data_IF_979175193459
#
_entry.id   IF_979175193459
#
_cell.length_a   1.000
_cell.length_b   1.000
_cell.length_c   1.000
_cell.angle_alpha   90.00
_cell.angle_beta   90.00
_cell.angle_gamma   90.00
#
_symmetry.space_group_name_H-M   'P 1'
#
loop_
_entity.id
_entity.type
_entity.pdbx_description
1 polymer ?
#
# COMPACT_ATOMS: atom_id res chain seq x y z
N UNK A 1 7.73 10.80 -13.75
CA UNK A 1 7.28 9.26 -14.26
C UNK A 1 5.49 9.42 -13.39
N UNK A 2 4.80 9.30 -14.55
CA UNK A 2 3.29 9.50 -14.06
C UNK A 2 2.79 8.29 -13.51
N UNK A 3 3.33 7.45 -13.44
CA UNK A 3 2.67 6.31 -12.11
C UNK A 3 3.89 6.09 -10.87
N UNK A 4 4.08 6.89 -10.37
CA UNK A 4 4.71 6.77 -8.95
C UNK A 4 4.13 6.51 -8.05
N UNK A 5 4.20 5.63 -7.43
CA UNK A 5 3.95 4.90 -6.07
C UNK A 5 4.43 6.03 -4.70
N UNK A 6 3.39 5.91 -4.11
CA UNK A 6 4.25 6.24 -2.36
C UNK A 6 4.88 5.27 -1.90
N UNK A 7 6.52 5.96 -1.56
CA UNK A 7 6.72 4.76 -0.21
C UNK A 7 6.70 5.60 1.09
N UNK A 8 5.88 6.39 1.09
CA UNK A 8 5.83 6.65 2.62
C UNK A 8 4.27 7.29 2.95
N UNK A 9 3.99 6.97 3.96
CA UNK A 9 2.50 7.45 4.36
C UNK A 9 2.62 7.87 6.31
N UNK A 10 1.97 8.88 6.34
CA UNK A 10 1.96 9.24 8.02
C UNK A 10 0.83 9.13 8.59
N UNK A 11 0.55 7.78 9.54
CA UNK A 11 -0.52 8.04 9.83
C UNK A 11 -0.97 8.51 11.14
N UNK A 12 -0.71 9.63 11.53
CA UNK A 12 -0.62 10.79 12.29
C UNK A 12 -2.45 11.23 12.85
N UNK A 13 -3.65 11.23 11.29
CA UNK A 13 -4.79 11.52 12.01
C UNK A 13 -4.83 12.73 11.52
N UNK A 14 -4.17 13.54 10.53
CA UNK A 14 -4.28 14.71 10.41
C UNK A 14 -5.13 15.01 8.80
N UNK A 15 -5.13 13.66 8.42
CA UNK A 15 -5.71 13.81 6.96
C UNK A 15 -5.12 13.35 6.08
N UNK A 16 -3.77 14.18 5.94
CA UNK A 16 -2.49 13.92 5.06
C UNK A 16 -1.96 13.08 5.49
N UNK A 17 -1.95 12.24 3.84
CA UNK A 17 -1.23 11.24 3.81
C UNK A 17 -1.38 10.07 4.44
N UNK A 18 -2.48 9.66 5.28
CA UNK A 18 -3.12 9.11 6.15
C UNK A 18 -2.88 7.40 4.99
N UNK A 19 -3.67 7.36 4.20
CA UNK A 19 -3.78 5.99 3.06
C UNK A 19 -2.94 6.14 1.80
N UNK A 20 -2.89 5.19 1.97
CA UNK A 20 -1.67 4.36 0.77
C UNK A 20 -2.69 4.73 -0.80
N UNK A 21 -2.23 5.53 -1.33
CA UNK A 21 -3.45 6.10 -2.50
C UNK A 21 -2.11 5.76 -4.01
N UNK A 22 -2.77 5.10 -5.03
CA UNK A 22 -2.46 4.35 -5.99
C UNK A 22 -2.50 5.24 -6.99
N UNK A 23 -1.42 5.73 -7.95
CA UNK A 23 -2.43 5.82 -9.52
C UNK A 23 -3.24 5.55 -9.88
N UNK A 24 -4.16 5.83 -10.90
CA UNK A 24 -5.40 5.22 -11.34
C UNK A 24 -5.40 3.95 -11.99
N UNK A 25 -4.23 3.90 -12.82
CA UNK A 25 -3.47 2.40 -13.68
C UNK A 25 -3.12 1.67 -12.56
N UNK A 26 -3.24 1.42 -11.16
CA UNK A 26 -2.87 0.32 -10.31
C UNK A 26 -4.07 0.95 -9.21
N UNK A 27 -4.89 1.85 -9.05
CA UNK A 27 -5.84 1.18 -7.77
C UNK A 27 -7.54 1.71 -8.81
N UNK A 28 -8.48 0.94 -8.12
CA UNK A 28 -9.97 0.54 -8.79
C UNK A 28 -9.62 -0.20 -10.32
N UNK A 29 -8.75 -0.50 -10.37
CA UNK A 29 -8.47 -1.47 -11.77
C UNK A 29 -9.01 -2.77 -11.38
N UNK A 30 -9.92 -3.67 -11.99
CA UNK A 30 -10.00 -5.15 -11.43
C UNK A 30 -9.27 -6.01 -11.60
N UNK A 31 -8.37 -5.45 -12.77
CA UNK A 31 -7.07 -6.48 -13.20
C UNK A 31 -5.80 -6.11 -12.46
N UNK A 32 -5.85 -5.47 -11.56
CA UNK A 32 -4.67 -4.92 -10.61
C UNK A 32 -4.87 -5.64 -9.41
N UNK A 33 -3.82 -6.52 -8.87
CA UNK A 33 -4.27 -7.46 -7.63
C UNK A 33 -2.76 -6.88 -7.00
N UNK A 34 -3.21 -6.05 -5.81
CA UNK A 34 -2.21 -4.97 -4.77
C UNK A 34 -2.04 -5.82 -3.38
N UNK A 35 -0.78 -6.59 -3.13
CA UNK A 35 0.01 -7.43 -1.89
C UNK A 35 0.42 -6.40 -1.26
N UNK A 36 0.27 -6.27 0.08
CA UNK A 36 0.87 -5.85 0.97
C UNK A 36 1.34 -6.90 1.97
N UNK A 37 2.44 -6.83 2.82
CA UNK A 37 3.06 -7.25 3.62
C UNK A 37 4.29 -6.50 4.61
N UNK A 38 3.90 -7.34 6.07
CA UNK A 38 4.60 -6.78 7.07
C UNK A 38 5.61 -6.50 7.02
N UNK A 39 6.51 -6.11 8.03
CA UNK A 39 7.91 -6.01 8.52
C UNK A 39 8.73 -7.78 8.57
N UNK A 40 7.89 -8.44 8.58
CA UNK A 40 7.94 -9.77 9.11
C UNK A 40 7.90 -10.74 7.72
N UNK A 41 6.93 -9.86 7.06
CA UNK A 41 6.91 -11.18 5.72
C UNK A 41 5.25 -11.54 5.59
N UNK A 42 5.04 -11.54 6.32
CA UNK A 42 3.42 -11.62 6.74
C UNK A 42 1.99 -10.69 5.77
N UNK A 43 1.63 -11.53 4.69
CA UNK A 43 0.65 -10.50 4.10
C UNK A 43 -0.72 -9.87 4.78
N UNK A 44 -0.26 -8.62 4.67
CA UNK A 44 -1.81 -8.00 5.53
C UNK A 44 -2.66 -7.89 4.63
N UNK A 45 -2.66 -7.67 3.00
CA UNK A 45 -3.31 -6.80 2.64
C UNK A 45 -3.02 -7.97 0.96
N UNK A 46 -4.41 -8.76 0.19
CA UNK A 46 -4.42 -9.04 -0.76
C UNK A 46 -5.26 -8.56 -1.43
N UNK A 47 -5.56 -8.00 -2.21
CA UNK A 47 -7.22 -7.64 -2.84
C UNK A 47 -6.71 -7.19 -4.57
N UNK A 48 -7.74 -7.38 -5.37
CA UNK A 48 -8.07 -7.00 -6.49
C UNK A 48 -8.96 -6.12 -6.30
N UNK A 49 -8.56 -4.88 -7.23
CA UNK A 49 -9.29 -3.91 -7.14
C UNK A 49 -8.77 -2.85 -6.05
N UNK A 50 -7.73 -2.26 -6.14
CA UNK A 50 -7.52 -2.14 -4.35
C UNK A 50 -8.29 -0.55 -5.09
N UNK A 51 -9.09 -0.05 -3.77
CA UNK A 51 -9.49 1.36 -3.50
C UNK A 51 -8.97 2.62 -2.76
N UNK A 52 -7.86 2.54 -2.66
CA UNK A 52 -6.98 3.33 -1.75
C UNK A 52 -7.34 3.58 -0.67
N UNK A 53 -7.45 2.52 0.00
CA UNK A 53 -8.05 2.52 1.60
C UNK A 53 -7.64 1.78 2.50
N UNK A 54 -6.47 1.37 2.14
CA UNK A 54 -4.95 1.03 3.31
C UNK A 54 -4.45 1.98 3.74
N UNK A 55 -3.89 2.38 5.26
CA UNK A 55 -4.23 1.33 5.77
C UNK A 55 -5.87 1.64 6.58
N UNK A 56 -6.12 0.71 7.30
CA UNK A 56 -7.95 0.58 7.20
C UNK A 56 -7.94 1.10 8.92
N UNK A 57 -9.04 1.64 9.41
CA UNK A 57 -9.16 1.92 10.64
C UNK A 57 -9.00 0.72 11.81
N UNK A 58 -9.43 -0.28 11.22
CA UNK A 58 -8.72 -1.31 11.97
C UNK A 58 -7.14 -1.60 11.79
N UNK A 59 -6.63 -1.34 11.18
CA UNK A 59 -4.91 -1.54 11.67
C UNK A 59 -4.12 -0.98 12.38
N UNK A 60 -3.77 -1.82 13.24
CA UNK A 60 -2.95 -0.85 14.61
C UNK A 60 -1.33 -1.41 14.37
N UNK A 61 -0.73 0.46 14.32
CA UNK A 61 0.59 0.09 14.12
C UNK A 61 1.30 0.25 15.37
N UNK A 62 1.95 -0.48 16.43
CA UNK A 62 2.82 -0.37 17.37
C UNK A 62 3.90 0.56 17.65
N UNK A 63 4.06 0.30 16.57
CA UNK A 63 5.90 1.24 16.13
C UNK A 63 5.80 2.57 15.46
N UNK A 64 6.70 3.17 15.92
CA UNK A 64 7.43 3.86 14.65
C UNK A 64 8.04 3.55 13.75
N UNK A 65 7.90 4.30 12.47
CA UNK A 65 8.90 3.74 11.22
C UNK A 65 8.86 2.18 11.11
N UNK A 66 8.00 1.99 11.06
CA UNK A 66 7.52 0.47 10.38
C UNK A 66 7.50 0.36 8.87
N UNK A 67 8.58 -0.54 8.26
CA UNK A 67 8.53 -0.27 6.94
C UNK A 67 7.78 -2.14 6.56
N UNK A 68 6.84 -1.59 5.55
CA UNK A 68 6.12 -2.49 5.04
C UNK A 68 6.70 -2.82 3.50
N UNK A 69 6.31 -3.77 2.99
CA UNK A 69 6.56 -4.49 1.53
C UNK A 69 5.17 -4.78 0.88
N UNK A 70 5.38 -4.02 -0.31
CA UNK A 70 4.21 -4.23 -1.36
C UNK A 70 4.88 -4.65 -3.11
N UNK A 71 3.24 -5.29 -3.59
CA UNK A 71 3.80 -5.82 -5.02
C UNK A 71 2.69 -5.38 -5.80
N UNK A 72 2.54 -4.94 -6.59
CA UNK A 72 1.48 -4.15 -7.75
C UNK A 72 1.59 -5.17 -8.85
N UNK A 73 0.54 -6.19 -9.12
CA UNK A 73 0.98 -7.03 -10.13
C UNK A 73 -0.19 -7.24 -11.05
N UNK A 74 -0.27 -7.70 -12.53
CA UNK A 74 -1.82 -7.92 -13.18
C UNK A 74 -1.47 -10.03 -13.26
N UNK A 75 -2.45 -9.97 -14.23
CA UNK A 75 -2.30 -11.53 -14.79
C UNK A 75 -1.06 -11.72 -14.98
N UNK A 76 0.08 -11.28 -15.56
CA UNK A 76 1.35 -11.37 -16.28
C UNK A 76 2.25 -11.24 -15.42
N UNK A 77 2.61 -10.26 -14.53
CA UNK A 77 3.71 -10.12 -14.39
C UNK A 77 3.19 -9.02 -13.17
N UNK A 78 4.62 -8.89 -12.61
CA UNK A 78 4.47 -8.19 -11.15
C UNK A 78 5.21 -6.75 -12.14
N UNK A 79 4.51 -5.75 -11.65
CA UNK A 79 4.48 -4.69 -12.49
C UNK A 79 5.34 -3.17 -11.66
N UNK A 80 5.13 -3.38 -10.07
CA UNK A 80 6.06 -2.93 -9.00
C UNK A 80 6.27 -3.65 -8.27
N UNK A 81 7.15 -2.96 -7.35
CA UNK A 81 7.18 -3.82 -6.02
C UNK A 81 8.36 -2.88 -5.25
N UNK A 82 8.59 -2.42 -3.80
CA UNK A 82 8.93 -2.09 -3.25
C UNK A 82 8.76 -1.72 -1.57
N UNK A 83 8.91 -0.51 -1.01
CA UNK A 83 8.42 -0.85 0.30
C UNK A 83 7.82 0.42 0.56
N UNK A 84 7.00 0.44 1.79
CA UNK A 84 5.95 1.63 2.42
C UNK A 84 6.76 2.05 3.37
N UNK A 85 6.95 3.11 3.81
CA UNK A 85 7.45 3.54 4.88
C UNK A 85 6.47 4.13 6.15
N UNK A 86 6.03 3.53 7.22
CA UNK A 86 4.93 4.12 8.04
C UNK A 86 5.30 4.68 9.01
N UNK A 87 5.36 6.47 9.07
CA UNK A 87 5.41 7.40 10.13
C UNK A 87 4.31 7.38 11.05
N UNK A 88 4.25 7.58 11.95
CA UNK A 88 3.27 7.54 13.09
C UNK A 88 3.59 9.37 13.91
#
# INVERSE_FOLDING_TARGET
DTFKVPNVISVNGDGINDLWVLPNNYSKNPEINVIIYDPNGKEVLNVMNYQNNWPSSSTAFTQQNLVYYYKIKNTKEVLKQGTITIIR
#
